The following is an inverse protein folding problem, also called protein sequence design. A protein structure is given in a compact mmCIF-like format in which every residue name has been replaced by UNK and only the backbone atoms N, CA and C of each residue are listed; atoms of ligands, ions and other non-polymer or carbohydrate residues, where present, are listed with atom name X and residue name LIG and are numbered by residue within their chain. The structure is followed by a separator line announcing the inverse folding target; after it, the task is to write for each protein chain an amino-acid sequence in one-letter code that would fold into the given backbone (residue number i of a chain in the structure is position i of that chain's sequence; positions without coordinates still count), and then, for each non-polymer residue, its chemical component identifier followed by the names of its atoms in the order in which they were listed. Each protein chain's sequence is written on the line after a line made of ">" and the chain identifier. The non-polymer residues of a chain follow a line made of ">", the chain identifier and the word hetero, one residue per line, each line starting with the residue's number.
data_IF_234697061401
#
_entry.id   IF_234697061401
#
_cell.length_a   1.000
_cell.length_b   1.000
_cell.length_c   1.000
_cell.angle_alpha   90.00
_cell.angle_beta   90.00
_cell.angle_gamma   90.00
#
_symmetry.space_group_name_H-M   'P 1'
#
loop_
_entity.id
_entity.type
_entity.pdbx_description
1 polymer ?
#
# COMPACT_ATOMS: atom_id res chain seq x y z
N UNK A 1 47.89 -14.16 -4.14
CA UNK A 1 47.15 -13.62 -2.82
C UNK A 1 46.35 -13.68 -3.29
N UNK A 2 45.69 -14.58 -3.20
CA UNK A 2 43.57 -14.94 -3.58
C UNK A 2 43.02 -14.61 -2.15
N UNK A 3 43.32 -14.55 -0.66
CA UNK A 3 42.73 -14.50 0.42
C UNK A 3 41.76 -13.29 0.65
N UNK A 4 42.43 -12.31 0.25
CA UNK A 4 41.87 -10.59 0.54
C UNK A 4 40.36 -10.43 -0.78
N UNK A 5 40.10 -10.63 -1.67
CA UNK A 5 39.04 -11.00 -2.44
C UNK A 5 38.30 -12.17 -1.63
N UNK A 6 38.23 -13.12 -1.66
CA UNK A 6 37.46 -14.03 -0.68
C UNK A 6 36.62 -13.33 0.46
N UNK A 7 37.44 -12.61 1.72
CA UNK A 7 36.84 -12.42 2.44
C UNK A 7 36.08 -10.79 2.62
N UNK A 8 36.38 -10.41 1.25
CA UNK A 8 35.25 -9.14 0.76
C UNK A 8 34.08 -9.58 0.35
N UNK A 9 33.77 -10.62 -0.68
CA UNK A 9 32.47 -11.18 -1.05
C UNK A 9 31.98 -11.53 0.44
N UNK A 10 32.31 -12.42 1.09
CA UNK A 10 31.85 -13.07 1.93
C UNK A 10 31.07 -12.05 3.20
N UNK A 11 32.16 -10.72 3.13
CA UNK A 11 31.21 -9.79 4.06
C UNK A 11 29.92 -9.33 3.16
N UNK A 12 30.32 -8.91 2.02
CA UNK A 12 29.26 -8.53 1.20
C UNK A 12 27.88 -9.37 1.25
N UNK A 13 28.24 -11.28 1.39
CA UNK A 13 26.98 -11.90 1.12
C UNK A 13 26.25 -11.53 3.06
N UNK A 14 26.72 -11.52 3.65
CA UNK A 14 26.66 -11.28 5.48
C UNK A 14 25.53 -9.88 5.52
N UNK A 15 26.34 -9.00 4.42
CA UNK A 15 25.17 -7.46 4.64
C UNK A 15 23.90 -7.71 4.01
N UNK A 16 23.67 -7.92 2.81
CA UNK A 16 22.82 -8.48 2.31
C UNK A 16 21.82 -9.25 2.71
N UNK A 17 22.47 -10.50 3.72
CA UNK A 17 21.60 -11.38 4.24
C UNK A 17 20.79 -10.64 5.71
N UNK A 18 21.88 -9.64 6.40
CA UNK A 18 21.12 -8.68 7.07
C UNK A 18 20.32 -7.70 6.74
N UNK A 19 20.40 -7.47 5.38
CA UNK A 19 19.17 -6.83 4.89
C UNK A 19 17.85 -7.01 4.44
N UNK A 20 17.96 -8.18 4.02
CA UNK A 20 17.12 -9.49 4.01
C UNK A 20 16.43 -9.80 5.02
N UNK A 21 17.20 -9.73 6.65
CA UNK A 21 16.59 -9.94 7.68
C UNK A 21 16.02 -8.80 8.41
N UNK A 22 15.87 -7.77 7.53
CA UNK A 22 14.76 -6.93 7.84
C UNK A 22 13.76 -6.82 9.08
N UNK A 23 13.60 -6.35 10.28
CA UNK A 23 12.43 -7.25 11.00
C UNK A 23 11.11 -7.31 10.63
N UNK A 24 11.14 -8.29 11.16
CA UNK A 24 9.77 -9.19 10.71
C UNK A 24 8.84 -8.12 11.79
N UNK A 25 7.70 -7.52 11.19
CA UNK A 25 7.12 -6.02 11.88
C UNK A 25 6.02 -7.22 12.14
N UNK A 26 5.88 -6.90 13.49
CA UNK A 26 4.82 -8.01 14.12
C UNK A 26 3.61 -7.55 13.44
N UNK A 27 2.79 -8.70 13.01
CA UNK A 27 1.47 -9.01 12.44
C UNK A 27 0.75 -8.18 12.52
N UNK A 28 0.10 -7.84 14.25
CA UNK A 28 -0.72 -7.23 14.62
C UNK A 28 -0.32 -5.36 14.30
N UNK A 29 0.65 -4.74 14.01
CA UNK A 29 1.42 -3.55 13.56
C UNK A 29 1.22 -3.70 12.01
N UNK A 30 1.40 -4.59 11.46
CA UNK A 30 1.00 -4.82 9.68
C UNK A 30 -0.45 -4.97 9.19
N UNK A 31 -1.52 -5.43 10.29
CA UNK A 31 -2.89 -5.56 10.41
C UNK A 31 -3.43 -3.80 10.36
N UNK A 32 -2.58 -3.13 11.76
CA UNK A 32 -3.28 -1.75 12.06
C UNK A 32 -2.79 -0.96 10.82
N UNK A 33 -1.83 -1.09 10.28
CA UNK A 33 -1.43 0.08 8.75
C UNK A 33 -1.96 -0.59 7.84
N UNK A 34 -2.80 -1.69 7.70
CA UNK A 34 -3.44 -1.73 6.82
C UNK A 34 -5.17 -1.42 6.95
N UNK A 35 -5.30 -1.16 7.95
CA UNK A 35 -6.70 -0.54 8.56
C UNK A 35 -6.67 0.60 8.38
N UNK A 36 -5.54 1.40 8.42
CA UNK A 36 -5.39 3.16 8.85
C UNK A 36 -5.46 3.48 7.33
N UNK A 37 -4.89 2.43 6.38
CA UNK A 37 -4.92 3.06 5.20
C UNK A 37 -5.72 2.52 4.18
N UNK A 38 -6.80 1.53 4.66
CA UNK A 38 -8.23 1.52 4.34
C UNK A 38 -9.04 2.74 4.61
N UNK A 39 -8.78 3.12 5.60
CA UNK A 39 -9.75 4.52 6.24
C UNK A 39 -9.59 6.06 5.14
N UNK A 40 -8.20 5.62 5.40
CA UNK A 40 -7.29 6.99 3.97
C UNK A 40 -8.21 6.56 2.87
N UNK A 41 -8.26 5.37 2.31
CA UNK A 41 -8.66 5.27 1.06
C UNK A 41 -10.34 5.78 1.12
N UNK A 42 -10.88 5.39 2.25
CA UNK A 42 -12.20 6.23 2.55
C UNK A 42 -12.14 7.83 2.23
N UNK A 43 -11.43 8.26 3.26
CA UNK A 43 -11.42 9.58 3.13
C UNK A 43 -11.04 10.28 2.06
N UNK A 44 -10.24 9.61 1.39
CA UNK A 44 -9.74 10.21 0.24
C UNK A 44 -10.88 10.38 -1.20
N UNK A 45 -11.47 9.08 -1.14
CA UNK A 45 -12.54 8.63 -2.01
C UNK A 45 -13.75 9.53 -1.58
N UNK A 46 -14.01 9.93 -0.75
CA UNK A 46 -15.48 10.86 -0.19
C UNK A 46 -14.52 12.50 -0.81
N UNK A 47 -13.47 12.72 -1.06
CA UNK A 47 -13.06 13.80 -1.68
C UNK A 47 -13.29 13.80 -3.41
N UNK A 48 -13.36 13.07 -3.79
CA UNK A 48 -13.74 12.83 -5.50
C UNK A 48 -14.68 13.11 -5.60
N UNK A 49 -16.08 13.34 -4.41
CA UNK A 49 -17.49 13.05 -4.61
C UNK A 49 -18.21 14.81 -4.52
N UNK A 50 -16.96 15.71 -4.00
CA UNK A 50 -16.80 16.95 -3.86
C UNK A 50 -16.39 17.73 -5.39
N UNK A 51 -17.33 18.82 -5.86
CA UNK A 51 -17.53 19.47 -6.69
C UNK A 51 -16.51 20.05 -7.07
N UNK A 52 -15.49 21.04 -6.14
CA UNK A 52 -15.11 21.82 -6.45
C UNK A 52 -13.37 20.85 -6.55
N UNK A 53 -13.14 20.30 -7.17
CA UNK A 53 -11.96 19.86 -7.27
C UNK A 53 -11.63 19.40 -8.83
N UNK A 54 -11.95 20.61 -9.93
CA UNK A 54 -11.17 19.78 -11.27
C UNK A 54 -10.20 19.24 -11.14
N UNK A 55 -10.09 17.91 -11.43
CA UNK A 55 -8.97 17.18 -11.41
C UNK A 55 -8.18 17.90 -12.06
N UNK A 56 -7.33 18.47 -12.01
CA UNK A 56 -6.30 19.40 -12.70
C UNK A 56 -4.81 18.62 -13.57
N UNK A 57 -5.16 17.77 -13.11
CA UNK A 57 -3.98 16.43 -13.59
C UNK A 57 -4.57 15.09 -12.88
N UNK A 58 -5.48 14.05 -13.86
CA UNK A 58 -5.37 13.08 -14.44
C UNK A 58 -4.51 12.26 -15.05
N UNK A 59 -3.52 11.36 -14.08
CA UNK A 59 -2.58 10.40 -14.96
C UNK A 59 -3.31 10.18 -16.51
N UNK A 60 -2.40 9.60 -17.27
CA UNK A 60 -3.35 9.55 -18.66
C UNK A 60 -3.53 7.95 -18.26
N UNK A 61 -3.21 6.78 -17.63
CA UNK A 61 -3.63 5.73 -16.80
C UNK A 61 -4.86 5.73 -17.22
N UNK A 62 -5.16 6.85 -15.81
CA UNK A 62 -6.36 6.62 -14.81
C UNK A 62 -7.65 7.24 -16.04
N UNK A 63 -7.10 7.99 -16.80
CA UNK A 63 -8.17 8.82 -17.93
C UNK A 63 -9.53 8.27 -18.58
N UNK A 64 -9.27 6.78 -18.98
CA UNK A 64 -10.17 6.04 -19.80
C UNK A 64 -11.46 5.53 -18.63
N UNK A 65 -10.67 5.57 -17.51
CA UNK A 65 -11.55 5.14 -16.22
C UNK A 65 -12.49 6.40 -15.94
N UNK A 66 -11.54 7.46 -16.11
CA UNK A 66 -12.55 8.97 -15.49
C UNK A 66 -13.22 9.34 -16.79
N UNK A 67 -13.19 8.85 -17.66
CA UNK A 67 -13.99 9.47 -18.95
C UNK A 67 -15.15 8.66 -18.75
N UNK A 68 -15.52 7.05 -18.57
CA UNK A 68 -16.29 6.58 -18.61
C UNK A 68 -17.23 6.49 -16.86
N UNK A 69 -16.91 6.77 -16.31
CA UNK A 69 -17.29 7.09 -14.58
C UNK A 69 -17.79 8.21 -13.78
N UNK A 70 -16.66 9.17 -14.62
CA UNK A 70 -16.33 10.13 -13.64
C UNK A 70 -15.74 10.17 -12.80
N UNK A 71 -15.70 12.01 -11.77
CA UNK A 71 -15.00 11.61 -10.66
C UNK A 71 -15.77 11.00 -9.28
N UNK A 72 -17.20 10.26 -10.06
CA UNK A 72 -18.01 9.84 -8.65
C UNK A 72 -17.57 8.29 -8.98
N UNK A 73 -17.22 7.66 -10.07
CA UNK A 73 -17.07 6.38 -10.30
C UNK A 73 -15.31 6.21 -9.71
N UNK A 74 -14.44 6.67 -9.46
CA UNK A 74 -13.21 6.92 -8.95
C UNK A 74 -13.34 6.95 -7.20
N UNK A 75 -14.00 8.21 -7.01
CA UNK A 75 -14.59 8.13 -5.41
C UNK A 75 -15.23 6.49 -5.25
N UNK A 76 -16.18 6.13 -5.94
CA UNK A 76 -16.80 5.00 -5.61
C UNK A 76 -15.63 3.56 -5.54
N UNK A 77 -15.48 3.59 -6.82
CA UNK A 77 -14.01 2.09 -6.51
C UNK A 77 -13.30 2.57 -5.38
N UNK A 78 -12.74 3.95 -5.06
CA UNK A 78 -11.91 4.06 -3.84
C UNK A 78 -11.92 3.45 -2.13
N UNK A 79 -13.42 4.28 -2.47
CA UNK A 79 -14.26 3.69 -1.03
C UNK A 79 -14.31 1.98 -1.33
N UNK A 80 -14.85 1.68 -2.22
CA UNK A 80 -14.99 -0.29 -2.03
C UNK A 80 -13.73 -0.79 -1.89
N UNK A 81 -12.67 -0.08 -2.30
CA UNK A 81 -11.15 -0.85 -2.32
C UNK A 81 -10.89 -0.64 -0.60
N UNK A 82 -11.23 0.25 0.04
CA UNK A 82 -10.91 0.94 1.38
C UNK A 82 -12.25 -0.24 2.39
N UNK A 83 -12.86 0.09 2.00
CA UNK A 83 -14.10 -0.89 2.89
C UNK A 83 -13.53 -2.30 2.79
N UNK A 84 -13.03 -3.01 1.53
CA UNK A 84 -12.60 -4.41 1.05
C UNK A 84 -11.34 -4.32 2.51
N UNK A 85 -10.33 -3.48 2.09
CA UNK A 85 -9.03 -3.67 3.09
C UNK A 85 -9.28 -3.62 4.77
N UNK A 86 -9.91 -2.75 4.58
CA UNK A 86 -10.93 -2.91 6.74
C UNK A 86 -11.05 -4.18 6.91
N UNK A 87 -12.18 -4.32 5.87
CA UNK A 87 -12.86 -5.56 6.36
C UNK A 87 -11.41 -7.12 6.50
N UNK A 88 -10.94 -7.21 5.27
CA UNK A 88 -9.88 -7.86 5.74
C UNK A 88 -8.64 -7.48 6.60
N UNK A 89 -8.50 -6.20 6.80
CA UNK A 89 -7.83 -6.78 8.23
C UNK A 89 -8.26 -7.09 9.60
N UNK A 90 -9.76 -6.16 9.77
CA UNK A 90 -10.27 -6.91 11.25
C UNK A 90 -10.52 -8.09 10.70
N UNK A 91 -10.59 -9.14 9.86
CA UNK A 91 -11.04 -10.86 9.65
C UNK A 91 -9.56 -11.46 9.99
N UNK A 92 -8.84 -11.17 8.99
CA UNK A 92 -6.87 -11.53 9.28
C UNK A 92 -6.78 -10.76 10.73
N UNK A 93 -6.91 -10.57 11.41
CA UNK A 93 -7.03 -9.83 13.14
C UNK A 93 -7.78 -11.04 14.07
N UNK A 94 -8.95 -11.25 13.31
CA UNK A 94 -9.53 -12.07 14.20
C UNK A 94 -9.26 -13.69 13.85
N UNK A 95 -8.57 -14.13 12.68
CA UNK A 95 -7.89 -15.33 12.86
C UNK A 95 -6.99 -15.49 13.19
N UNK A 96 -6.08 -14.42 13.72
CA UNK A 96 -4.46 -14.51 14.30
C UNK A 96 -4.78 -14.73 16.07
N UNK A 97 -5.87 -14.18 16.54
CA UNK A 97 -6.24 -14.33 17.88
C UNK A 97 -6.70 -15.89 18.17
#
# INVERSE_FOLDING_TARGET
>A
MPDIVIRRFSGIKKANLLIMKGKKLNIKVRLLIAFVLGVASIIYGVTYFTDEKEVTRIPRIIYPFYENFGNAGLGSALIICGIFIIFYSIFAYKKTR
#
